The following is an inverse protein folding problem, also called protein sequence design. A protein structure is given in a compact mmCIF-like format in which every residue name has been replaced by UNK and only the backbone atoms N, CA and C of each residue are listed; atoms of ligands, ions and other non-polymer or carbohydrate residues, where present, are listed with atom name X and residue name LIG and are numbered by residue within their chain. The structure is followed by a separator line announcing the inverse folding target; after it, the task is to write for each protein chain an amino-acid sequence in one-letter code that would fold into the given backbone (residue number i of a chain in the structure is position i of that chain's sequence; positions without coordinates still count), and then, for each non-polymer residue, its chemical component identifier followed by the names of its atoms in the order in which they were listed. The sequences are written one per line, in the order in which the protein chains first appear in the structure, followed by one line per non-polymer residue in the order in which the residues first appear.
data_IF_734872807442
#
_entry.id   IF_734872807442
#
_cell.length_a   1.000
_cell.length_b   1.000
_cell.length_c   1.000
_cell.angle_alpha   90.00
_cell.angle_beta   90.00
_cell.angle_gamma   90.00
#
_symmetry.space_group_name_H-M   'P 1'
#
loop_
_entity.id
_entity.type
_entity.pdbx_description
1 polymer ?
#
# COMPACT_ATOMS: atom_id res chain seq x y z
N UNK A 1 3.50 8.52 2.32
CA UNK A 1 4.04 10.42 2.87
C UNK A 1 2.59 10.75 3.94
N UNK A 2 3.02 11.14 4.68
CA UNK A 2 2.04 11.54 6.20
C UNK A 2 1.90 13.06 5.91
N UNK A 3 -0.18 13.26 5.53
CA UNK A 3 -0.48 14.42 4.92
C UNK A 3 0.62 15.28 3.99
N UNK A 4 0.44 14.29 2.97
CA UNK A 4 1.76 15.81 2.28
C UNK A 4 0.86 16.66 1.27
N UNK A 5 0.69 17.91 1.90
CA UNK A 5 -0.53 18.78 1.50
C UNK A 5 0.77 20.13 1.57
N UNK A 6 0.57 20.86 0.44
CA UNK A 6 1.54 22.43 0.46
C UNK A 6 0.60 23.61 1.16
N UNK A 7 1.24 24.34 1.79
CA UNK A 7 0.43 25.55 2.50
C UNK A 7 0.69 26.54 1.71
N UNK A 8 -0.70 26.98 1.77
CA UNK A 8 -1.53 27.50 3.18
C UNK A 8 -2.47 26.46 3.24
N UNK A 9 -2.76 25.76 2.41
CA UNK A 9 -3.86 24.71 2.52
C UNK A 9 -3.82 23.85 3.94
N UNK A 10 -5.29 23.60 4.30
CA UNK A 10 -5.29 22.52 5.66
C UNK A 10 -5.65 21.37 5.13
N UNK A 11 -5.61 20.22 5.62
CA UNK A 11 -5.67 18.79 6.04
C UNK A 11 -6.53 18.46 6.83
N UNK A 12 -7.72 18.03 6.44
CA UNK A 12 -8.82 17.66 7.38
C UNK A 12 -9.43 18.35 8.33
N UNK A 13 -8.78 19.54 8.85
CA UNK A 13 -9.08 20.96 9.98
C UNK A 13 -8.58 21.51 9.42
N UNK A 14 -9.65 22.81 9.71
CA UNK A 14 -8.86 24.49 9.14
C UNK A 14 -7.65 24.58 9.88
N UNK A 15 -7.27 24.07 10.87
CA UNK A 15 -6.28 24.44 11.85
C UNK A 15 -4.62 23.69 11.62
N UNK A 16 -5.23 22.24 10.76
CA UNK A 16 -3.70 21.71 10.28
C UNK A 16 -3.37 22.09 9.21
N UNK A 17 -2.63 23.24 9.34
CA UNK A 17 -1.43 23.61 8.04
C UNK A 17 0.03 23.75 8.48
N UNK A 18 0.95 23.33 7.53
CA UNK A 18 1.94 22.87 7.73
C UNK A 18 2.60 24.70 7.29
N UNK A 19 3.76 25.21 8.50
CA UNK A 19 4.73 26.37 7.98
C UNK A 19 5.54 26.05 7.28
N UNK A 20 5.76 27.18 6.32
CA UNK A 20 6.77 26.94 5.46
C UNK A 20 8.00 26.21 5.66
N UNK A 21 8.62 26.57 6.90
CA UNK A 21 9.78 25.75 7.60
C UNK A 21 9.70 24.25 7.77
N UNK A 22 8.24 23.66 8.26
CA UNK A 22 7.73 22.31 8.36
C UNK A 22 7.82 21.85 7.17
N UNK A 23 6.79 22.80 5.95
CA UNK A 23 7.13 22.29 4.45
C UNK A 23 8.04 22.12 3.83
N UNK A 24 9.16 22.88 4.25
CA UNK A 24 10.45 22.72 3.34
C UNK A 24 11.13 21.02 3.75
N UNK A 25 11.61 20.83 5.51
CA UNK A 25 11.30 19.92 6.12
C UNK A 25 11.23 18.53 5.48
N UNK A 26 9.80 18.53 5.52
CA UNK A 26 8.96 17.52 4.99
C UNK A 26 9.63 17.30 2.99
N UNK A 27 9.28 18.31 2.35
CA UNK A 27 10.27 17.54 1.20
C UNK A 27 11.68 17.38 0.96
N UNK A 28 12.44 18.25 1.77
CA UNK A 28 13.82 18.00 1.96
C UNK A 28 13.79 16.42 2.32
N UNK A 29 12.95 15.85 3.60
CA UNK A 29 12.99 14.40 4.16
C UNK A 29 13.02 13.80 3.35
N UNK A 30 12.32 13.84 1.92
CA UNK A 30 11.45 13.09 0.81
C UNK A 30 12.46 12.76 0.01
N UNK A 31 12.95 13.98 -0.56
CA UNK A 31 14.48 13.94 -1.34
C UNK A 31 15.55 13.48 -1.10
N UNK A 32 15.71 13.60 0.30
CA UNK A 32 16.95 12.79 0.57
C UNK A 32 16.92 11.43 1.05
N UNK A 33 15.77 10.87 0.71
CA UNK A 33 15.18 9.38 0.50
C UNK A 33 15.53 9.35 -0.17
N UNK A 34 14.82 9.64 -1.23
CA UNK A 34 14.80 9.36 -2.96
C UNK A 34 16.55 9.44 -3.32
N UNK A 35 17.44 10.19 -2.78
CA UNK A 35 18.65 10.16 -3.17
C UNK A 35 19.11 9.75 -2.71
N UNK A 36 18.81 8.66 -1.58
CA UNK A 36 19.96 7.88 -0.74
C UNK A 36 19.50 6.18 -1.56
N UNK A 37 17.95 5.79 -1.46
CA UNK A 37 17.92 4.29 -1.93
C UNK A 37 17.54 4.41 -3.71
N UNK A 38 17.16 5.86 -3.66
CA UNK A 38 17.05 5.71 -5.50
C UNK A 38 16.03 4.67 -6.04
N UNK A 39 14.89 4.09 -5.53
CA UNK A 39 13.95 2.75 -6.17
C UNK A 39 13.69 3.45 -7.74
N UNK A 40 13.40 2.65 -8.53
CA UNK A 40 12.96 2.70 -9.59
C UNK A 40 12.18 3.48 -10.06
N UNK A 41 10.87 2.76 -9.54
CA UNK A 41 9.25 2.90 -9.31
C UNK A 41 8.75 3.11 -7.69
N UNK A 42 7.75 4.00 -7.63
CA UNK A 42 7.90 4.19 -6.24
C UNK A 42 6.19 4.39 -5.99
N UNK A 43 5.29 3.95 -5.33
CA UNK A 43 3.67 4.25 -5.06
C UNK A 43 3.40 5.00 -3.62
N UNK A 44 2.84 5.82 -3.98
CA UNK A 44 2.47 7.38 -2.39
C UNK A 44 1.34 6.80 -2.45
N UNK A 45 1.31 7.25 -1.09
CA UNK A 45 0.27 7.50 -0.40
C UNK A 45 -0.10 8.70 0.28
N UNK A 46 -1.54 8.85 0.75
CA UNK A 46 -1.35 10.74 1.69
C UNK A 46 -1.14 11.54 0.83
N UNK A 47 -1.31 11.64 -0.42
CA UNK A 47 -1.06 12.61 -1.50
C UNK A 47 -2.15 14.01 -1.42
N UNK A 48 -2.03 15.21 -0.99
CA UNK A 48 -2.85 15.79 -1.19
C UNK A 48 -2.67 16.69 -2.40
N UNK A 49 -1.39 17.00 -2.40
CA UNK A 49 -0.35 18.03 -3.39
C UNK A 49 0.07 17.24 -4.85
N UNK A 50 -0.73 16.37 -5.37
CA UNK A 50 -0.16 15.85 -6.49
C UNK A 50 0.95 16.83 -7.03
N UNK A 51 0.88 18.16 -7.46
CA UNK A 51 1.30 19.13 -8.90
C UNK A 51 2.92 18.73 -7.91
N UNK A 52 2.69 19.55 -6.69
CA UNK A 52 4.35 19.72 -5.54
C UNK A 52 5.05 18.55 -5.84
N UNK A 53 4.38 17.25 -5.57
CA UNK A 53 5.01 15.99 -5.64
C UNK A 53 5.38 15.55 -6.65
N UNK A 54 4.57 15.95 -7.85
CA UNK A 54 5.27 15.30 -9.39
C UNK A 54 6.67 16.40 -9.36
N UNK A 55 6.77 17.76 -9.05
CA UNK A 55 7.83 18.49 -8.91
C UNK A 55 9.29 17.94 -8.16
N UNK A 56 8.89 17.84 -7.11
CA UNK A 56 9.99 17.11 -6.38
C UNK A 56 10.51 16.00 -7.07
N UNK A 57 9.37 14.54 -7.29
CA UNK A 57 9.74 13.39 -7.79
C UNK A 57 10.71 13.49 -9.02
N UNK A 58 10.21 14.63 -10.12
CA UNK A 58 11.02 14.65 -11.17
C UNK A 58 12.39 15.60 -10.91
N UNK A 59 12.82 16.29 -10.17
CA UNK A 59 13.73 16.87 -9.78
C UNK A 59 15.14 15.49 -9.21
N UNK A 60 14.15 14.88 -8.73
CA UNK A 60 15.05 13.31 -8.22
C UNK A 60 15.11 12.61 -9.09
N UNK A 61 14.50 12.81 -10.56
CA UNK A 61 15.28 11.89 -12.08
C UNK A 61 14.39 10.47 -12.25
N UNK A 62 13.01 11.24 -11.58
CA UNK A 62 11.72 10.34 -12.25
C UNK A 62 10.89 11.46 -12.97
N UNK A 63 11.07 10.98 -14.37
CA UNK A 63 10.58 11.16 -15.65
C UNK A 63 9.20 11.54 -15.41
N UNK A 64 8.76 9.84 -15.23
CA UNK A 64 6.93 9.34 -15.47
C UNK A 64 6.46 9.94 -13.91
N UNK A 65 5.07 10.47 -13.99
CA UNK A 65 4.31 10.77 -12.73
C UNK A 65 3.25 10.43 -13.19
N UNK A 66 1.59 9.41 -12.00
CA UNK A 66 0.84 9.81 -12.70
C UNK A 66 0.22 9.77 -11.00
N UNK A 67 -1.21 10.34 -11.23
CA UNK A 67 -2.57 10.02 -10.33
C UNK A 67 -3.90 10.14 -11.13
N UNK A 68 -4.58 9.59 -10.71
CA UNK A 68 -6.14 9.24 -11.43
C UNK A 68 -7.02 9.57 -10.63
N UNK A 69 -7.05 10.87 -9.92
CA UNK A 69 -7.51 11.21 -8.86
C UNK A 69 -7.29 12.20 -8.48
N UNK A 70 -8.20 13.59 -7.68
CA UNK A 70 -7.88 14.62 -6.55
C UNK A 70 -8.09 14.82 -5.61
N UNK A 71 -7.90 15.27 -4.43
CA UNK A 71 -8.32 15.48 -3.54
C UNK A 71 -9.72 16.46 -3.38
N UNK A 72 -10.56 16.26 -2.28
CA UNK A 72 -11.66 16.75 -2.25
C UNK A 72 -11.20 17.65 -1.50
N UNK A 73 -11.91 18.93 -2.06
CA UNK A 73 -11.54 20.67 -0.96
C UNK A 73 -12.64 20.88 -1.13
N UNK A 74 -12.86 21.46 0.01
CA UNK A 74 -14.40 22.15 0.97
C UNK A 74 -13.80 23.53 1.18
N UNK A 75 -14.31 24.37 0.58
CA UNK A 75 -14.18 25.57 0.75
C UNK A 75 -12.78 26.43 0.41
N UNK A 76 -12.56 26.09 -0.95
CA UNK A 76 -11.08 25.79 -1.47
C UNK A 76 -10.12 26.28 -0.51
N UNK A 77 -9.78 25.35 0.33
CA UNK A 77 -9.04 25.40 1.29
C UNK A 77 -8.55 24.40 2.57
N UNK A 78 -9.89 23.37 2.42
CA UNK A 78 -9.39 22.61 3.41
C UNK A 78 -9.74 21.11 2.86
N UNK A 79 -8.68 20.59 2.34
CA UNK A 79 -8.58 19.58 1.85
C UNK A 79 -8.93 18.04 2.68
N UNK A 80 -9.17 16.96 2.09
CA UNK A 80 -9.69 15.78 2.43
C UNK A 80 -9.72 14.60 1.40
N UNK A 81 -9.89 13.27 1.49
CA UNK A 81 -10.01 12.54 0.86
C UNK A 81 -8.39 12.53 -0.14
N UNK A 82 -7.21 12.24 0.63
CA UNK A 82 -5.81 12.28 -0.12
C UNK A 82 -5.89 10.70 -0.96
N UNK A 83 -5.26 11.11 -2.38
CA UNK A 83 -5.50 10.23 -3.10
C UNK A 83 -3.90 9.35 -2.92
N UNK A 84 -3.46 8.15 -4.04
CA UNK A 84 -2.18 7.64 -4.37
C UNK A 84 -1.89 7.89 -5.40
N UNK A 85 -0.42 7.94 -5.71
CA UNK A 85 0.37 8.31 -6.90
C UNK A 85 1.64 7.11 -7.16
N UNK A 86 2.49 6.94 -8.32
CA UNK A 86 3.36 6.30 -8.93
C UNK A 86 4.48 7.27 -9.71
N UNK A 87 5.27 7.29 -8.84
CA UNK A 87 6.36 7.78 -9.69
C UNK A 87 7.19 6.81 -10.74
N UNK A 88 7.88 6.93 -11.24
CA UNK A 88 8.96 5.95 -12.28
C UNK A 88 9.98 6.75 -12.80
N UNK A 89 10.89 5.57 -13.36
CA UNK A 89 12.06 6.14 -14.00
C UNK A 89 12.27 5.50 -15.33
N UNK A 90 10.92 4.35 -15.33
CA UNK A 90 10.53 3.98 -16.92
C UNK A 90 9.13 4.12 -17.26
N UNK A 91 9.32 3.74 -18.42
CA UNK A 91 7.74 4.67 -19.20
C UNK A 91 6.37 4.14 -18.53
N UNK A 92 5.38 4.95 -18.11
CA UNK A 92 4.41 4.52 -17.59
C UNK A 92 3.36 4.84 -18.92
N UNK A 93 3.24 3.84 -19.60
CA UNK A 93 2.26 3.74 -20.69
C UNK A 93 0.72 3.47 -20.81
N UNK A 94 0.27 3.60 -19.49
CA UNK A 94 -1.17 3.77 -19.44
C UNK A 94 -1.49 3.83 -17.65
N UNK A 95 -1.94 4.82 -17.32
CA UNK A 95 -2.38 5.05 -15.96
C UNK A 95 -4.00 4.82 -15.90
N UNK A 96 -4.82 4.32 -14.92
CA UNK A 96 -6.47 4.42 -14.94
C UNK A 96 -6.71 3.77 -13.43
N UNK A 97 -8.22 4.25 -13.06
CA UNK A 97 -8.86 4.10 -12.43
C UNK A 97 -9.06 2.36 -12.07
N UNK A 98 -8.63 1.76 -11.19
CA UNK A 98 -9.45 0.18 -10.93
C UNK A 98 -10.81 0.19 -10.88
N UNK A 99 -11.96 -0.23 -12.10
CA UNK A 99 -13.13 -0.55 -11.66
C UNK A 99 -13.55 -1.62 -11.01
N UNK A 100 -14.66 -1.68 -9.79
CA UNK A 100 -14.95 -2.99 -9.37
C UNK A 100 -15.80 -3.03 -10.37
N UNK A 101 -15.99 -4.76 -10.03
CA UNK A 101 -17.20 -5.44 -11.01
C UNK A 101 -18.34 -5.54 -10.40
N UNK A 102 -19.17 -5.07 -11.42
CA UNK A 102 -20.76 -4.34 -10.64
C UNK A 102 -21.54 -5.86 -10.48
N UNK A 103 -21.24 -6.53 -11.48
CA UNK A 103 -22.05 -8.27 -11.24
C UNK A 103 -21.72 -8.49 -10.15
N UNK A 104 -20.14 -8.50 -9.44
CA UNK A 104 -19.79 -9.22 -8.51
C UNK A 104 -19.97 -8.79 -7.80
N UNK A 105 -20.54 -7.46 -7.57
CA UNK A 105 -20.83 -6.27 -6.28
C UNK A 105 -22.18 -6.81 -6.27
N UNK A 106 -23.10 -6.84 -7.27
CA UNK A 106 -24.56 -7.74 -6.77
C UNK A 106 -24.60 -8.98 -6.33
N UNK A 107 -23.98 -10.54 -6.58
CA UNK A 107 -23.72 -11.52 -6.43
C UNK A 107 -23.39 -11.17 -5.01
N UNK A 108 -22.73 -10.43 -3.99
CA UNK A 108 -21.83 -10.38 -2.67
C UNK A 108 -22.60 -9.55 -1.93
N UNK A 109 -23.43 -8.73 -2.34
CA UNK A 109 -24.81 -8.16 -1.71
C UNK A 109 -23.98 -6.80 -1.64
N UNK A 110 -22.83 -6.29 -1.93
CA UNK A 110 -22.26 -5.21 -1.80
C UNK A 110 -23.22 -4.03 -2.37
N UNK A 111 -23.11 -2.81 -1.54
CA UNK A 111 -23.94 -2.08 -1.94
C UNK A 111 -23.57 -1.09 -3.28
N UNK A 112 -24.48 -0.93 -4.37
CA UNK A 112 -24.27 -0.76 -6.08
C UNK A 112 -23.83 0.97 -5.98
N UNK A 113 -23.58 1.57 -4.43
CA UNK A 113 -22.99 2.80 -4.34
C UNK A 113 -21.35 2.49 -3.81
N UNK A 114 -20.61 1.32 -3.41
CA UNK A 114 -19.88 1.28 -3.51
C UNK A 114 -18.79 1.53 -4.44
N UNK A 115 -17.42 2.35 -3.29
CA UNK A 115 -16.47 3.13 -3.79
C UNK A 115 -15.55 2.43 -3.34
N UNK A 116 -13.81 2.71 -3.64
CA UNK A 116 -12.97 2.65 -3.00
C UNK A 116 -12.64 3.68 -2.02
N UNK A 117 -12.53 3.70 -0.85
CA UNK A 117 -12.05 4.90 0.17
C UNK A 117 -11.15 5.67 -0.65
N UNK A 118 -10.31 5.40 -1.48
CA UNK A 118 -9.18 5.65 -2.58
C UNK A 118 -9.19 5.04 -3.48
N UNK A 119 -9.18 5.67 -4.58
CA UNK A 119 -9.33 5.18 -6.18
C UNK A 119 -8.15 4.15 -6.21
N UNK A 120 -8.23 3.24 -6.42
CA UNK A 120 -7.05 2.23 -6.89
C UNK A 120 -6.57 2.93 -8.08
N UNK A 121 -4.95 3.39 -7.68
CA UNK A 121 -4.42 3.35 -9.37
C UNK A 121 -3.75 2.12 -9.78
N UNK A 122 -4.01 1.86 -11.29
CA UNK A 122 -3.07 1.08 -11.65
C UNK A 122 -2.38 1.45 -12.84
N UNK A 123 -1.11 1.49 -12.71
CA UNK A 123 0.03 2.05 -14.01
C UNK A 123 1.12 0.79 -14.51
N UNK A 124 0.24 0.52 -15.66
CA UNK A 124 0.91 -0.12 -16.63
C UNK A 124 3.00 0.21 -16.98
N UNK A 125 3.73 -0.02 -16.96
CA UNK A 125 4.77 0.66 -16.96
C UNK A 125 5.71 -0.17 -17.84
N UNK A 126 6.71 0.20 -18.67
CA UNK A 126 7.06 -0.39 -19.48
C UNK A 126 8.89 -0.82 -18.81
N UNK A 127 9.12 -1.88 -17.69
CA UNK A 127 10.35 -1.88 -17.32
C UNK A 127 11.07 -2.50 -18.00
N UNK A 128 12.76 -2.26 -17.98
CA UNK A 128 13.48 -3.13 -18.54
C UNK A 128 13.43 -4.56 -17.75
N UNK A 129 13.78 -5.45 -19.19
CA UNK A 129 13.66 -6.92 -19.33
C UNK A 129 12.80 -7.70 -18.78
N UNK A 130 11.73 -7.05 -18.42
CA UNK A 130 10.39 -7.53 -18.22
C UNK A 130 9.47 -7.30 -18.78
N UNK A 131 9.29 -6.11 -19.63
CA UNK A 131 8.39 -5.64 -20.39
C UNK A 131 7.10 -4.67 -19.88
N UNK A 132 5.99 -4.69 -20.49
CA UNK A 132 4.82 -4.10 -19.61
C UNK A 132 4.22 -5.21 -18.44
N UNK A 133 4.53 -4.29 -16.96
CA UNK A 133 3.95 -4.67 -15.64
C UNK A 133 3.29 -3.85 -14.94
N UNK A 134 1.89 -4.27 -14.92
CA UNK A 134 1.04 -3.69 -14.11
C UNK A 134 0.69 -3.60 -12.49
N UNK A 135 1.36 -2.21 -12.18
CA UNK A 135 1.75 -1.64 -11.11
C UNK A 135 0.51 -1.00 -9.86
N UNK A 136 -0.07 -1.63 -9.23
CA UNK A 136 -1.31 -1.21 -8.30
C UNK A 136 -0.33 -0.30 -7.00
N UNK A 137 -1.44 0.55 -6.74
CA UNK A 137 -0.91 1.69 -5.87
C UNK A 137 -2.43 1.60 -4.65
N UNK A 138 -2.04 1.02 -3.55
CA UNK A 138 -3.25 1.35 -2.77
C UNK A 138 -2.90 2.11 -1.55
N UNK A 139 -4.36 2.35 -0.55
CA UNK A 139 -4.38 2.58 0.71
C UNK A 139 -6.00 2.73 0.98
N UNK A 140 -5.92 1.69 1.48
CA UNK A 140 -7.61 0.55 2.11
C UNK A 140 -7.67 1.47 3.03
N UNK A 141 -9.07 1.53 3.55
CA UNK A 141 -9.89 2.15 4.77
C UNK A 141 -9.51 1.95 5.55
N UNK A 142 -9.13 2.71 6.46
CA UNK A 142 -8.21 2.74 7.54
C UNK A 142 -9.03 2.22 8.78
N UNK A 143 -8.40 1.37 9.96
CA UNK A 143 -9.40 0.98 10.80
C UNK A 143 -10.27 2.00 11.87
N UNK A 144 -10.08 3.29 11.74
CA UNK A 144 -11.00 4.48 11.86
C UNK A 144 -12.24 4.27 11.91
N UNK A 145 -13.03 4.66 12.90
CA UNK A 145 -14.75 3.84 13.01
C UNK A 145 -15.08 4.65 11.91
N UNK A 146 -15.94 4.17 10.83
CA UNK A 146 -16.68 4.97 10.03
C UNK A 146 -18.19 6.02 10.50
N UNK A 147 -18.76 5.35 11.87
CA UNK A 147 -19.59 6.20 12.33
C UNK A 147 -18.88 7.12 13.73
N UNK A 148 -19.24 8.01 13.71
CA UNK A 148 -18.81 9.18 14.70
C UNK A 148 -20.30 9.72 15.67
N UNK A 149 -20.04 9.74 17.01
CA UNK A 149 -20.89 9.83 17.54
C UNK A 149 -20.66 11.33 18.24
N UNK A 150 -21.27 12.53 17.52
CA UNK A 150 -21.25 14.12 18.10
C UNK A 150 -21.77 13.84 20.02
N UNK A 151 -21.06 13.69 20.62
CA UNK A 151 -21.31 13.67 22.05
C UNK A 151 -21.69 15.13 23.13
N UNK A 152 -21.32 15.72 22.20
CA UNK A 152 -21.42 17.96 22.59
C UNK A 152 -22.61 18.07 22.12
N UNK A 153 -23.13 17.61 21.21
CA UNK A 153 -24.57 18.01 20.86
C UNK A 153 -26.00 17.13 20.65
N UNK A 154 -25.51 15.92 21.38
CA UNK A 154 -26.64 15.21 21.44
C UNK A 154 -27.62 15.12 22.49
N UNK A 155 -27.68 16.14 23.84
CA UNK A 155 -28.34 16.06 24.63
C UNK A 155 -28.58 15.53 25.69
N UNK A 156 -27.87 14.22 25.57
CA UNK A 156 -28.07 13.17 26.54
C UNK A 156 -27.31 13.13 27.67
N UNK A 157 -27.62 12.47 28.87
CA UNK A 157 -26.91 12.37 30.02
C UNK A 157 -25.42 11.91 29.65
N UNK A 158 -24.70 12.12 30.56
CA UNK A 158 -22.97 11.51 30.24
C UNK A 158 -22.67 9.93 30.42
N UNK A 159 -23.67 9.51 31.15
CA UNK A 159 -24.37 8.22 31.00
C UNK A 159 -24.36 7.20 29.85
N UNK A 160 -25.00 7.69 29.14
CA UNK A 160 -25.64 7.61 27.93
C UNK A 160 -24.84 7.94 26.50
N UNK A 161 -24.19 9.57 26.82
CA UNK A 161 -23.13 9.06 25.91
C UNK A 161 -22.19 8.61 25.34
N UNK A 162 -21.67 8.06 26.81
CA UNK A 162 -20.74 6.70 27.00
C UNK A 162 -21.17 5.32 26.32
N UNK A 163 -22.46 5.42 26.50
CA UNK A 163 -22.75 3.97 26.11
C UNK A 163 -23.52 4.05 23.98
N UNK A 164 -23.86 5.29 24.04
CA UNK A 164 -24.12 5.59 22.50
C UNK A 164 -22.88 5.54 21.41
N UNK A 165 -21.98 6.35 22.31
CA UNK A 165 -20.42 6.27 21.98
C UNK A 165 -19.71 5.09 21.44
N UNK A 166 -19.85 4.05 22.39
CA UNK A 166 -19.16 2.40 22.22
C UNK A 166 -20.05 1.96 21.15
N UNK A 167 -21.35 1.75 20.99
CA UNK A 167 -22.03 1.32 20.16
C UNK A 167 -21.85 1.99 18.64
N UNK A 168 -21.74 3.13 18.64
CA UNK A 168 -21.12 4.08 17.26
C UNK A 168 -19.73 3.54 17.09
N UNK A 169 -18.66 2.84 17.64
CA UNK A 169 -17.44 2.84 17.36
C UNK A 169 -17.44 1.48 17.34
N UNK A 170 -17.99 0.38 18.25
CA UNK A 170 -18.06 -0.72 17.31
C UNK A 170 -19.00 -0.92 16.15
N UNK A 171 -19.83 -0.52 15.88
CA UNK A 171 -20.74 -0.22 14.67
C UNK A 171 -20.02 -0.02 13.17
N UNK A 172 -18.92 0.93 13.68
CA UNK A 172 -18.50 2.07 12.53
C UNK A 172 -16.90 1.08 12.38
N UNK A 173 -16.43 0.40 13.56
CA UNK A 173 -15.37 -0.40 13.28
C UNK A 173 -15.60 -1.61 12.40
N UNK A 174 -16.72 -2.23 12.44
CA UNK A 174 -17.09 -3.16 11.92
C UNK A 174 -17.06 -2.80 10.48
N UNK A 175 -18.01 -1.80 10.19
CA UNK A 175 -18.37 -0.82 8.54
C UNK A 175 -16.92 -0.83 8.15
N UNK A 176 -15.88 -0.37 8.88
CA UNK A 176 -14.10 -0.18 8.13
C UNK A 176 -14.03 -1.41 7.82
N UNK A 177 -13.88 -2.21 8.61
CA UNK A 177 -13.16 -4.01 8.27
C UNK A 177 -14.64 -4.53 7.06
N UNK A 178 -15.55 -4.43 6.93
CA UNK A 178 -16.18 -4.95 5.69
C UNK A 178 -16.10 -3.98 4.89
N UNK A 179 -15.64 -2.84 4.80
CA UNK A 179 -15.44 -1.70 3.55
C UNK A 179 -13.62 -2.10 3.05
N UNK A 180 -12.56 -2.56 4.04
CA UNK A 180 -11.48 -2.94 3.73
C UNK A 180 -11.65 -4.32 2.92
N UNK A 181 -12.38 -5.09 3.15
CA UNK A 181 -12.64 -6.52 2.90
C UNK A 181 -13.04 -6.78 1.67
N UNK A 182 -14.29 -5.69 1.31
CA UNK A 182 -14.73 -5.01 0.22
C UNK A 182 -13.50 -4.66 -1.32
N UNK A 183 -12.96 -3.68 -0.46
CA UNK A 183 -11.90 -3.38 -1.24
C UNK A 183 -10.96 -4.06 -1.93
N UNK A 184 -10.16 -4.81 -0.98
CA UNK A 184 -9.39 -6.26 -0.90
C UNK A 184 -9.96 -7.47 -2.30
N UNK A 185 -11.01 -7.85 -1.71
CA UNK A 185 -11.56 -8.37 -2.75
C UNK A 185 -11.66 -7.96 -4.22
N UNK A 186 -12.52 -6.61 -4.47
CA UNK A 186 -12.75 -6.46 -5.64
C UNK A 186 -11.72 -6.18 -6.37
N UNK A 187 -10.65 -5.58 -5.94
CA UNK A 187 -9.12 -5.33 -6.70
C UNK A 187 -8.82 -6.58 -6.96
N UNK A 188 -8.51 -7.52 -5.60
CA UNK A 188 -8.07 -9.03 -6.39
C UNK A 188 -8.45 -9.33 -8.02
N UNK A 189 -9.88 -9.76 -7.59
CA UNK A 189 -10.66 -9.97 -8.96
C UNK A 189 -10.06 -9.23 -10.46
N UNK A 190 -10.48 -8.10 -10.02
CA UNK A 190 -10.09 -7.26 -11.32
C UNK A 190 -8.37 -7.22 -11.48
N UNK A 191 -7.86 -7.31 -10.42
CA UNK A 191 -6.32 -7.99 -11.39
C UNK A 191 -6.20 -9.63 -11.70
N UNK A 192 -7.10 -10.44 -11.30
CA UNK A 192 -7.07 -11.68 -11.65
C UNK A 192 -7.56 -10.92 -13.96
N UNK A 193 -8.84 -10.72 -13.41
CA UNK A 193 -9.40 -10.19 -15.26
C UNK A 193 -8.36 -9.32 -15.72
N UNK A 194 -7.65 -8.51 -15.60
CA UNK A 194 -6.60 -7.82 -16.16
C UNK A 194 -5.57 -8.77 -16.56
N UNK A 195 -5.18 -9.48 -16.06
CA UNK A 195 -3.80 -10.67 -15.89
C UNK A 195 -4.78 -11.57 -16.96
N UNK A 196 -5.75 -11.89 -17.21
CA UNK A 196 -6.33 -12.88 -18.04
C UNK A 196 -6.11 -12.42 -19.16
N UNK A 197 -6.56 -11.13 -19.70
CA UNK A 197 -6.54 -9.79 -20.64
C UNK A 197 -5.48 -9.65 -21.23
N UNK A 198 -4.03 -9.55 -20.80
CA UNK A 198 -2.99 -9.43 -20.96
C UNK A 198 -1.54 -9.84 -21.19
N UNK A 199 -1.61 -10.73 -19.97
CA UNK A 199 -0.70 -11.47 -19.30
C UNK A 199 0.42 -10.71 -18.58
N UNK A 200 0.30 -9.41 -18.38
CA UNK A 200 1.40 -8.59 -17.75
C UNK A 200 1.64 -9.53 -16.28
N UNK A 201 2.92 -9.34 -15.92
CA UNK A 201 3.37 -9.62 -14.39
C UNK A 201 2.42 -7.86 -13.57
N UNK A 202 2.39 -8.67 -12.21
CA UNK A 202 1.48 -8.22 -11.25
C UNK A 202 2.39 -7.36 -10.21
N UNK A 203 2.55 -6.01 -9.77
CA UNK A 203 3.22 -5.63 -8.41
C UNK A 203 1.83 -5.05 -7.98
N UNK A 204 1.22 -5.51 -6.84
CA UNK A 204 0.77 -4.45 -5.94
C UNK A 204 1.60 -3.94 -4.52
N UNK A 205 1.19 -2.90 -4.29
CA UNK A 205 1.61 -1.71 -2.70
C UNK A 205 1.41 -1.09 -2.25
N UNK A 206 1.43 -0.85 -1.01
CA UNK A 206 0.67 0.73 -0.36
C UNK A 206 0.24 0.03 0.93
N UNK A 207 -0.16 0.51 1.39
CA UNK A 207 -0.56 0.73 3.06
C UNK A 207 -2.07 0.04 2.81
N UNK A 208 -1.98 -1.37 3.73
CA UNK A 208 -3.14 -2.04 3.17
C UNK A 208 -4.13 -1.79 4.55
N UNK A 209 -3.45 -1.02 5.59
CA UNK A 209 -4.27 -1.35 6.73
C UNK A 209 -4.82 -1.78 8.00
N UNK A 210 -4.02 -2.90 7.77
CA UNK A 210 -4.43 -4.37 8.55
C UNK A 210 -3.09 -5.43 7.60
N UNK A 211 -3.00 -5.99 8.93
CA UNK A 211 -2.22 -7.23 8.32
C UNK A 211 -2.53 -8.73 7.14
N UNK A 212 -1.61 -9.46 6.33
CA UNK A 212 -2.32 -10.34 6.04
C UNK A 212 -2.67 -11.11 5.78
N UNK A 213 -2.16 -11.76 7.55
CA UNK A 213 -2.71 -12.84 8.06
C UNK A 213 -4.41 -12.79 8.59
N UNK A 214 -4.64 -11.40 8.87
CA UNK A 214 -5.99 -11.54 9.08
C UNK A 214 -7.12 -11.56 8.11
N UNK A 215 -8.04 -12.75 8.71
CA UNK A 215 -9.05 -13.00 7.65
C UNK A 215 -9.59 -12.14 6.37
N UNK A 216 -9.64 -11.25 6.76
CA UNK A 216 -10.27 -10.07 5.86
C UNK A 216 -9.07 -9.91 4.38
N UNK A 217 -7.47 -10.00 4.65
CA UNK A 217 -6.87 -9.88 3.45
C UNK A 217 -6.21 -10.92 3.22
N UNK A 218 -6.51 -11.99 3.38
CA UNK A 218 -5.79 -13.46 3.82
C UNK A 218 -5.59 -13.65 2.16
N UNK A 219 -7.27 -13.79 1.60
CA UNK A 219 -7.04 -13.74 -0.37
C UNK A 219 -6.36 -13.21 -0.92
N UNK A 220 -5.47 -11.96 -1.07
CA UNK A 220 -4.70 -11.72 -1.88
C UNK A 220 -3.32 -12.16 -1.73
N UNK A 221 -2.88 -13.75 -0.92
CA UNK A 221 -1.85 -14.24 -1.17
C UNK A 221 -2.31 -15.80 -1.66
N UNK A 222 -1.47 -16.28 -2.17
CA UNK A 222 -1.95 -17.54 -2.69
C UNK A 222 -1.89 -18.58 -1.80
N UNK A 223 -1.30 -18.53 -0.96
CA UNK A 223 -1.32 -19.71 -0.46
C UNK A 223 -2.24 -19.30 0.95
N UNK A 224 -3.46 -18.63 1.08
CA UNK A 224 -4.79 -18.78 1.24
C UNK A 224 -5.83 -19.35 0.42
N UNK A 225 -5.82 -19.41 -0.45
CA UNK A 225 -6.93 -20.19 -1.00
C UNK A 225 -7.17 -21.48 -0.99
N UNK A 226 -8.40 -21.95 -0.52
CA UNK A 226 -8.89 -22.80 0.12
C UNK A 226 -9.43 -23.92 -1.00
N UNK A 227 -8.97 -23.79 -2.29
CA UNK A 227 -9.35 -24.88 -2.99
C UNK A 227 -8.46 -26.21 -3.38
N UNK A 228 -8.60 -27.66 -3.81
CA UNK A 228 -7.69 -28.27 -4.38
C UNK A 228 -8.64 -28.27 -6.09
N UNK A 229 -6.39 -27.66 -6.56
CA UNK A 229 -6.43 -28.17 -8.20
C UNK A 229 -6.01 -29.73 -8.12
N UNK A 230 -5.96 -29.90 -9.78
CA UNK A 230 -5.07 -30.87 -9.95
C UNK A 230 -3.97 -30.36 -9.97
N UNK A 231 -2.45 -31.35 -9.66
CA UNK A 231 -1.50 -30.75 -9.73
C UNK A 231 -1.28 -30.05 -11.03
N UNK A 232 -1.23 -30.49 -12.56
CA UNK A 232 -1.43 -29.74 -13.37
C UNK A 232 -2.26 -28.28 -13.68
N UNK A 233 -2.66 -28.19 -12.78
CA UNK A 233 -3.55 -26.53 -12.73
C UNK A 233 -2.69 -25.68 -11.72
N UNK A 234 -1.89 -25.93 -10.81
CA UNK A 234 -0.90 -25.19 -9.63
C UNK A 234 -0.46 -24.36 -10.28
N UNK A 235 0.42 -24.63 -10.98
CA UNK A 235 1.61 -23.78 -12.21
C UNK A 235 0.66 -22.59 -13.22
N UNK A 236 -0.66 -22.89 -13.50
CA UNK A 236 -1.03 -22.34 -14.15
C UNK A 236 -2.18 -20.84 -13.16
N UNK A 237 -3.04 -21.69 -11.90
CA UNK A 237 -3.38 -20.80 -11.13
C UNK A 237 -2.26 -19.75 -10.47
N UNK A 238 -0.65 -20.06 -10.19
CA UNK A 238 0.28 -19.05 -9.56
C UNK A 238 0.24 -17.88 -10.54
N UNK A 239 0.04 -17.92 -12.13
CA UNK A 239 -0.35 -16.91 -12.32
C UNK A 239 -0.94 -15.77 -11.96
N UNK A 240 -2.12 -15.81 -11.72
CA UNK A 240 -3.30 -15.31 -10.97
C UNK A 240 -3.31 -14.88 -9.56
N UNK A 241 -1.90 -15.25 -9.32
CA UNK A 241 -2.21 -15.08 -7.53
C UNK A 241 -1.57 -14.21 -7.12
N UNK A 242 -0.82 -13.80 -5.93
CA UNK A 242 0.33 -12.44 -5.47
C UNK A 242 0.82 -13.52 -4.18
N UNK A 243 2.15 -12.97 -4.05
CA UNK A 243 3.07 -13.77 -2.86
C UNK A 243 3.26 -12.06 -2.18
N UNK A 244 3.87 -12.54 -0.81
CA UNK A 244 4.32 -11.29 -0.54
C UNK A 244 5.58 -11.28 -0.66
N UNK A 245 6.30 -9.97 -1.08
CA UNK A 245 7.80 -9.99 -1.02
C UNK A 245 8.33 -10.75 0.33
N UNK A 246 8.32 -10.37 1.38
CA UNK A 246 8.83 -10.61 2.48
C UNK A 246 8.92 -12.13 2.32
N UNK A 247 8.36 -13.02 2.43
CA UNK A 247 7.86 -14.42 2.02
C UNK A 247 8.64 -14.86 0.86
N UNK A 248 9.22 -13.73 0.12
CA UNK A 248 10.24 -14.21 -1.18
C UNK A 248 11.74 -14.27 -0.86
N UNK A 249 11.74 -13.33 -0.59
CA UNK A 249 13.02 -12.82 0.14
C UNK A 249 13.29 -13.91 1.38
N UNK A 250 12.76 -14.02 2.00
CA UNK A 250 12.70 -14.92 3.64
C UNK A 250 13.22 -15.96 2.07
N UNK A 251 12.23 -17.08 1.87
CA UNK A 251 12.96 -18.40 1.09
C UNK A 251 14.03 -18.38 0.55
N UNK A 252 14.43 -17.12 -0.02
CA UNK A 252 15.41 -17.07 -1.06
C UNK A 252 16.77 -17.34 -0.06
N UNK A 253 16.81 -16.68 1.37
CA UNK A 253 18.11 -16.54 2.36
C UNK A 253 17.93 -18.09 3.02
N UNK A 254 16.66 -18.04 2.91
CA UNK A 254 16.91 -19.97 3.78
C UNK A 254 17.63 -20.94 2.41
N UNK A 255 17.57 -20.42 1.54
CA UNK A 255 18.34 -21.58 0.13
C UNK A 255 19.59 -21.79 0.31
N UNK A 256 20.15 -20.28 0.04
CA UNK A 256 21.44 -19.89 0.11
C UNK A 256 21.95 -20.19 1.23
N UNK A 257 21.52 -20.01 2.90
CA UNK A 257 21.60 -20.52 3.65
C UNK A 257 22.23 -21.90 4.08
N UNK A 258 21.31 -22.74 3.42
CA UNK A 258 20.53 -24.65 3.95
C UNK A 258 21.56 -24.94 2.86
N UNK A 259 22.30 -24.29 1.47
CA UNK A 259 23.64 -24.91 0.96
C UNK A 259 25.12 -24.57 1.45
N UNK A 260 25.40 -23.97 2.03
CA UNK A 260 26.22 -22.82 2.95
C UNK A 260 26.68 -23.53 4.42
N UNK A 261 25.29 -24.00 5.13
CA UNK A 261 25.36 -24.64 6.38
C UNK A 261 25.64 -26.26 7.10
N UNK A 262 26.70 -26.87 7.48
CA UNK A 262 27.23 -27.47 8.08
C UNK A 262 26.17 -27.78 9.30
N UNK A 263 25.85 -26.73 9.91
CA UNK A 263 25.30 -26.89 11.70
C UNK A 263 23.69 -26.39 11.42
N UNK A 264 22.69 -26.96 12.47
CA UNK A 264 21.14 -26.91 12.09
C UNK A 264 20.45 -25.76 12.38
N UNK A 265 21.28 -24.41 12.35
CA UNK A 265 20.89 -23.00 12.59
C UNK A 265 20.59 -22.01 11.76
N UNK A 266 19.93 -22.15 11.51
CA UNK A 266 18.87 -21.07 10.27
C UNK A 266 19.06 -20.18 10.33
N UNK A 267 19.74 -18.49 10.08
CA UNK A 267 19.22 -17.60 10.57
C UNK A 267 17.60 -16.66 11.06
N UNK A 268 17.67 -16.89 12.05
CA UNK A 268 15.94 -16.23 11.77
C UNK A 268 15.63 -14.42 11.68
N UNK A 269 15.16 -14.58 10.13
CA UNK A 269 15.20 -13.09 10.12
C UNK A 269 14.04 -12.21 10.55
N UNK A 270 13.64 -11.28 10.75
CA UNK A 270 12.23 -10.73 11.47
C UNK A 270 12.31 -9.80 10.59
N UNK A 271 10.94 -9.19 10.08
CA UNK A 271 10.73 -8.76 9.86
C UNK A 271 10.34 -6.98 10.13
N UNK A 272 10.96 -6.59 10.40
CA UNK A 272 10.74 -4.81 11.08
C UNK A 272 9.05 -4.42 10.86
N UNK A 273 8.19 -3.67 11.65
CA UNK A 273 7.49 -3.19 11.50
C UNK A 273 7.10 -2.07 10.19
N UNK A 274 5.87 -1.44 9.88
CA UNK A 274 6.18 -0.12 8.66
C UNK A 274 4.79 0.81 9.91
N UNK A 275 4.45 0.49 11.41
CA UNK A 275 3.36 1.10 11.69
C UNK A 275 4.11 0.66 13.22
N UNK A 276 3.95 2.11 13.80
CA UNK A 276 3.95 1.76 15.58
C UNK A 276 3.20 2.53 16.45
N UNK A 277 2.28 1.83 17.27
CA UNK A 277 0.98 1.98 18.05
C UNK A 277 0.62 1.82 19.74
N UNK A 278 1.01 2.95 20.27
CA UNK A 278 1.12 2.52 21.99
C UNK A 278 2.31 1.89 22.14
N UNK A 279 3.93 1.61 21.32
CA UNK A 279 4.81 1.04 21.79
C UNK A 279 4.47 -0.65 21.09
N UNK A 280 3.67 -0.82 19.95
CA UNK A 280 3.44 -2.31 19.25
C UNK A 280 3.68 -2.15 17.96
N UNK A 281 4.77 -2.71 17.54
CA UNK A 281 4.65 -2.90 15.89
C UNK A 281 3.75 -3.76 15.68
N UNK A 282 3.61 -2.76 14.03
CA UNK A 282 2.62 -4.12 12.77
C UNK A 282 2.88 -3.61 11.71
N UNK A 283 2.83 -5.21 10.71
CA UNK A 283 2.91 -4.59 8.90
C UNK A 283 1.80 -4.44 8.54
N UNK A 284 1.80 -3.06 8.21
CA UNK A 284 0.41 -2.18 7.35
C UNK A 284 0.90 -2.01 5.83
N UNK A 285 2.39 -1.78 5.73
CA UNK A 285 2.25 -1.62 4.29
C UNK A 285 3.39 -2.89 3.47
N UNK A 286 2.79 -3.40 2.34
CA UNK A 286 3.14 -4.44 1.95
C UNK A 286 3.36 -4.36 0.32
N UNK A 287 4.19 -4.94 -0.13
CA UNK A 287 4.38 -5.44 -2.00
C UNK A 287 4.05 -6.43 -1.96
N UNK A 288 3.53 -7.01 -2.95
CA UNK A 288 2.59 -8.58 -3.55
C UNK A 288 3.19 -8.42 -4.50
N UNK A 289 3.70 -9.39 -5.13
CA UNK A 289 4.31 -9.86 -6.48
C UNK A 289 3.58 -11.30 -7.10
N UNK A 290 3.51 -10.91 -8.53
CA UNK A 290 2.96 -12.51 -8.97
C UNK A 290 4.41 -13.15 -9.02
N UNK A 291 3.92 -14.07 -10.25
CA UNK A 291 4.84 -15.26 -10.16
C UNK A 291 6.19 -15.37 -10.53
N UNK A 292 6.16 -14.70 -11.70
CA UNK A 292 7.36 -13.94 -12.20
C UNK A 292 8.49 -13.53 -11.74
N UNK A 293 8.18 -13.36 -10.66
CA UNK A 293 9.09 -12.82 -9.10
C UNK A 293 9.08 -13.90 -7.99
N UNK A 294 9.14 -15.11 -8.44
CA UNK A 294 8.84 -16.30 -7.14
C UNK A 294 10.17 -17.12 -7.59
N UNK A 295 10.97 -17.34 -6.77
CA UNK A 295 12.15 -18.17 -7.35
C UNK A 295 12.04 -19.29 -7.34
N UNK A 296 10.94 -20.20 -6.66
CA UNK A 296 10.41 -21.07 -6.71
C UNK A 296 9.52 -21.57 -8.08
N UNK A 297 9.48 -20.53 -8.65
CA UNK A 297 8.20 -20.91 -9.85
C UNK A 297 8.82 -21.04 -11.30
N UNK A 298 9.10 -22.45 -12.23
CA UNK A 298 9.89 -23.06 -12.63
C UNK A 298 10.00 -22.40 -13.91
N UNK A 299 9.10 -21.26 -14.45
CA UNK A 299 9.70 -20.33 -15.45
C UNK A 299 9.67 -18.61 -15.12
N UNK A 300 9.98 -18.42 -14.25
CA UNK A 300 10.72 -17.08 -13.11
C UNK A 300 11.87 -16.97 -13.83
N UNK A 301 12.09 -15.92 -14.31
CA UNK A 301 13.66 -14.91 -14.69
C UNK A 301 13.96 -14.36 -13.47
N UNK A 302 13.34 -13.92 -12.45
CA UNK A 302 13.45 -12.54 -11.27
C UNK A 302 13.25 -13.35 -10.20
N UNK A 303 13.90 -13.07 -9.23
CA UNK A 303 13.49 -13.11 -7.72
C UNK A 303 13.81 -12.01 -6.49
N UNK A 304 13.47 -11.89 -5.38
CA UNK A 304 13.28 -10.99 -4.38
C UNK A 304 14.75 -11.12 -4.11
N UNK A 305 15.65 -10.26 -4.49
CA UNK A 305 17.31 -10.29 -4.16
C UNK A 305 17.60 -9.09 -2.44
N UNK A 306 16.65 -8.64 -2.37
CA UNK A 306 16.75 -7.73 -1.21
C UNK A 306 15.13 -7.32 -0.58
N UNK A 307 14.99 -7.23 0.55
CA UNK A 307 13.92 -6.57 1.72
C UNK A 307 14.10 -5.33 2.04
N UNK A 308 14.08 -4.37 2.79
CA UNK A 308 14.03 -3.51 3.56
C UNK A 308 12.88 -3.03 4.12
N UNK A 309 12.42 -2.50 5.34
CA UNK A 309 11.91 -1.22 5.76
C UNK A 309 12.77 -0.52 6.47
N UNK A 310 12.20 0.75 6.18
CA UNK A 310 13.35 2.18 6.48
C UNK A 310 12.17 2.52 7.64
N UNK A 311 12.30 2.21 8.81
CA UNK A 311 11.70 2.72 10.14
C UNK A 311 12.31 3.73 11.09
N UNK A 312 13.57 4.07 10.95
CA UNK A 312 14.58 4.70 11.58
C UNK A 312 14.26 5.55 11.90
N UNK A 313 13.51 6.38 10.98
CA UNK A 313 12.41 7.64 11.81
C UNK A 313 11.46 7.64 12.60
N UNK A 314 11.07 6.26 12.96
CA UNK A 314 9.53 5.93 13.79
C UNK A 314 10.10 5.59 15.39
N UNK A 315 11.48 5.11 15.19
CA UNK A 315 12.11 3.78 16.65
C UNK A 315 13.37 4.90 16.85
N UNK A 316 14.04 5.72 15.99
CA UNK A 316 15.40 6.47 16.76
C UNK A 316 15.39 7.81 15.62
N UNK A 317 14.18 8.37 16.10
CA UNK A 317 13.92 9.85 15.30
C UNK A 317 15.46 10.90 15.48
N UNK A 318 15.69 11.86 14.38
CA UNK A 318 16.69 12.86 15.04
C UNK A 318 15.68 14.22 14.63
N UNK A 319 15.00 14.82 15.20
CA UNK A 319 14.05 15.76 15.47
C UNK A 319 14.16 16.45 14.46
N UNK A 320 15.70 17.24 14.20
CA UNK A 320 15.53 18.52 13.31
C UNK A 320 15.79 17.89 11.59
N UNK A 321 16.01 16.58 11.17
CA UNK A 321 15.65 15.80 10.15
C UNK A 321 14.32 15.31 10.08
N UNK A 322 13.96 14.46 10.99
CA UNK A 322 12.70 13.76 11.30
C UNK A 322 11.79 13.80 11.43
N UNK A 323 11.68 15.41 11.83
CA UNK A 323 9.90 15.95 12.81
C UNK A 323 8.63 16.04 11.81
N UNK A 324 8.79 15.94 10.23
CA UNK A 324 7.96 15.97 9.62
C UNK A 324 8.13 15.01 8.45
N UNK A 325 9.27 13.85 8.94
CA UNK A 325 8.72 12.79 8.19
C UNK A 325 7.21 12.08 7.79
N UNK A 326 7.61 10.62 7.48
CA UNK A 326 6.49 10.02 7.62
C UNK A 326 6.03 9.08 9.06
N UNK A 327 4.83 8.81 9.32
CA UNK A 327 4.35 7.97 10.56
C UNK A 327 4.39 6.62 9.94
N UNK A 328 4.58 5.81 8.84
CA UNK A 328 4.74 4.74 8.69
C UNK A 328 6.47 4.76 8.03
N UNK A 329 6.89 3.07 8.17
CA UNK A 329 8.08 2.49 8.21
C UNK A 329 8.36 2.48 5.94
N UNK A 330 8.99 2.76 5.58
CA UNK A 330 9.17 2.56 3.93
C UNK A 330 9.69 1.59 3.37
N UNK A 331 8.51 0.42 2.62
CA UNK A 331 9.21 -0.69 2.20
C UNK A 331 9.96 -0.96 1.30
N UNK A 332 10.95 -1.22 1.24
CA UNK A 332 11.16 -1.59 -0.63
C UNK A 332 12.00 -2.42 -0.98
N UNK A 333 11.78 -3.42 -2.16
CA UNK A 333 12.58 -4.67 -2.66
C UNK A 333 12.95 -4.41 -3.58
N UNK A 334 14.13 -5.33 -3.92
CA UNK A 334 15.05 -5.37 -4.80
C UNK A 334 15.07 -6.79 -5.70
N UNK A 335 14.77 -6.06 -7.16
CA UNK A 335 14.21 -7.66 -7.74
C UNK A 335 15.38 -7.55 -9.02
N UNK A 336 15.81 -9.03 -9.29
CA UNK A 336 17.51 -9.27 -9.61
C UNK A 336 17.09 -10.47 -10.91
N UNK A 337 17.74 -10.50 -12.00
CA UNK A 337 17.64 -11.47 -12.70
C UNK A 337 18.42 -12.97 -11.90
N UNK A 338 17.74 -14.42 -12.05
CA UNK A 338 18.32 -14.89 -11.40
C UNK A 338 19.30 -15.88 -11.97
N UNK A 339 20.76 -15.79 -11.19
CA UNK A 339 21.98 -16.58 -12.09
C UNK A 339 21.67 -18.10 -12.01
#
# INVERSE_FOLDING_TARGET
LFNYLEPPYAYYDFERIYSAEQWAKKQNWVSDYLSEHQPDIIGFQEVFSPDSLQALVKSQGYPYFAVIDSPEVIDDFIYRSPVVAIASRYPIVEAVAVTPNTELMETLAIDKDFSFSRNVLRATIDAPHIGNCDCYVVHFKSKRSMIEFDDKNSGLAPEKNIIESLKAQVAGSWGSTVQRGNEASLLMIAMIERREATGHPMVLMGDFNNTLQDGVLSHLLTNSLRFVSAFDQEAYLAKYTLNDAWDLFESVIKNEVADELVDDKKPEIQRAPTHYFGGSGSVLDYILLSCEFDASYHSSLYQVSHYETYDNHLINPIFEHDGESTDHGIVMVTLALRT
#
